data_IF_006508540783
#
_entry.id   IF_006508540783
#
_cell.length_a   1.000
_cell.length_b   1.000
_cell.length_c   1.000
_cell.angle_alpha   90.00
_cell.angle_beta   90.00
_cell.angle_gamma   90.00
#
_symmetry.space_group_name_H-M   'P 1'
#
loop_
_entity.id
_entity.type
_entity.pdbx_description
1 polymer ?
#
# COMPACT_ATOMS: atom_id res chain seq x y z
N UNK A 1 -17.52 0.30 -8.06
CA UNK A 1 -17.67 0.95 -6.77
C UNK A 1 -19.01 0.49 -6.01
N UNK A 2 -19.11 -0.01 -4.78
CA UNK A 2 -20.60 0.09 -3.91
C UNK A 2 -20.58 1.06 -3.10
N UNK A 3 -21.62 1.54 -3.88
CA UNK A 3 -22.81 2.70 -3.35
C UNK A 3 -23.79 2.18 -2.24
N UNK A 4 -24.42 1.22 -2.14
CA UNK A 4 -25.51 0.74 -1.08
C UNK A 4 -25.04 -0.34 -0.35
N UNK A 5 -25.27 -0.93 1.20
CA UNK A 5 -25.62 -2.28 1.40
C UNK A 5 -26.89 -1.60 2.11
N UNK A 6 -28.25 -2.71 2.08
CA UNK A 6 -29.06 -3.07 3.37
C UNK A 6 -29.19 -4.25 3.85
N UNK A 7 -29.01 -3.96 4.96
CA UNK A 7 -28.74 -4.94 6.23
C UNK A 7 -30.22 -5.90 6.41
N UNK A 8 -29.86 -6.60 6.79
CA UNK A 8 -31.32 -7.25 7.59
C UNK A 8 -32.61 -6.80 8.24
N UNK A 9 -32.03 -5.80 9.09
CA UNK A 9 -32.86 -4.89 9.87
C UNK A 9 -33.48 -3.98 8.88
N UNK A 10 -33.41 -3.65 7.64
CA UNK A 10 -33.80 -2.50 6.83
C UNK A 10 -32.99 -1.65 6.83
N UNK A 11 -31.99 -1.36 7.37
CA UNK A 11 -31.26 0.02 7.69
C UNK A 11 -30.53 -0.12 6.27
N UNK A 12 -30.18 0.89 5.81
CA UNK A 12 -29.41 1.05 4.26
C UNK A 12 -28.00 1.98 4.63
N UNK A 13 -26.43 1.50 4.15
CA UNK A 13 -25.88 2.42 4.89
C UNK A 13 -24.93 3.03 3.28
N UNK A 14 -24.94 4.13 3.09
CA UNK A 14 -24.96 4.54 1.53
C UNK A 14 -23.20 4.99 1.60
N UNK A 15 -22.57 5.22 0.36
CA UNK A 15 -21.32 5.62 -0.04
C UNK A 15 -20.98 6.57 -1.22
N UNK A 16 -19.88 7.47 -0.76
CA UNK A 16 -19.80 8.19 -1.80
C UNK A 16 -18.08 8.18 -2.59
N UNK A 17 -18.01 8.04 -3.33
CA UNK A 17 -16.42 8.43 -4.04
C UNK A 17 -15.60 9.23 -4.56
N UNK A 18 -14.63 10.12 -4.42
CA UNK A 18 -14.08 10.91 -5.66
C UNK A 18 -13.73 10.08 -7.17
N UNK A 19 -12.86 11.53 -8.03
CA UNK A 19 -12.98 10.80 -9.42
C UNK A 19 -11.29 9.54 -9.54
N UNK A 20 -11.04 9.81 -8.31
CA UNK A 20 -10.17 8.28 -8.23
C UNK A 20 -10.34 7.06 -7.65
N UNK A 21 -11.59 7.16 -7.10
CA UNK A 21 -12.53 5.89 -6.68
C UNK A 21 -11.96 6.06 -4.71
N UNK A 22 -11.32 7.28 -4.18
CA UNK A 22 -11.65 6.81 -2.36
C UNK A 22 -12.75 7.35 -2.05
N UNK A 23 -12.65 6.37 -1.03
CA UNK A 23 -13.96 6.73 0.01
C UNK A 23 -14.35 8.01 1.27
N UNK A 24 -14.80 8.96 0.41
CA UNK A 24 -15.17 10.53 0.53
C UNK A 24 -15.88 10.68 2.16
N UNK A 25 -16.86 9.93 1.45
CA UNK A 25 -18.27 9.61 2.49
C UNK A 25 -18.99 8.49 2.46
N UNK A 26 -19.41 8.14 4.08
CA UNK A 26 -21.02 6.74 4.43
C UNK A 26 -21.30 7.63 5.30
N UNK A 27 -22.43 7.21 4.94
CA UNK A 27 -24.19 7.55 5.48
C UNK A 27 -24.50 6.29 6.19
N UNK A 28 -24.89 6.39 7.25
CA UNK A 28 -25.54 5.83 8.25
C UNK A 28 -26.11 6.30 9.10
N UNK A 29 -27.82 5.61 9.74
CA UNK A 29 -28.58 6.25 10.59
C UNK A 29 -28.46 7.10 11.44
N UNK A 30 -28.34 8.30 10.28
CA UNK A 30 -28.71 9.82 10.40
C UNK A 30 -27.03 10.60 10.30
N UNK A 31 -26.32 9.47 10.75
CA UNK A 31 -25.01 10.37 10.95
C UNK A 31 -24.13 10.25 9.50
N UNK A 32 -22.94 11.55 9.32
CA UNK A 32 -22.42 11.37 7.79
C UNK A 32 -21.09 11.10 8.75
N UNK A 33 -20.14 10.22 8.41
CA UNK A 33 -18.76 9.88 8.22
C UNK A 33 -17.95 10.16 7.02
N UNK A 34 -16.63 11.32 6.99
CA UNK A 34 -15.98 11.90 6.23
C UNK A 34 -15.04 11.26 6.51
N UNK A 35 -14.08 11.33 5.09
CA UNK A 35 -12.65 10.81 4.68
C UNK A 35 -11.68 11.94 3.91
N UNK A 36 -11.12 11.66 4.85
CA UNK A 36 -9.82 13.34 3.66
C UNK A 36 -8.50 12.00 3.85
N UNK A 37 -7.82 12.08 2.26
CA UNK A 37 -7.35 11.03 1.73
C UNK A 37 -5.82 11.73 1.98
N UNK A 38 -4.36 11.33 2.30
CA UNK A 38 -2.98 11.31 1.74
C UNK A 38 -3.05 9.95 0.70
N UNK A 39 -2.72 9.96 -0.37
CA UNK A 39 -2.53 9.52 -1.60
C UNK A 39 -3.34 8.56 -1.38
N UNK A 40 -3.30 7.37 -1.00
CA UNK A 40 -4.18 6.14 -0.59
C UNK A 40 -4.26 5.45 0.38
N UNK A 41 -3.57 6.77 1.80
CA UNK A 41 -4.26 6.01 2.98
C UNK A 41 -5.10 7.31 3.52
N UNK A 42 -6.05 6.91 4.75
CA UNK A 42 -7.00 7.60 5.12
C UNK A 42 -6.07 8.83 5.85
N UNK A 43 -5.65 9.74 6.24
CA UNK A 43 -5.40 10.85 6.41
C UNK A 43 -6.05 11.02 7.98
N UNK A 44 -7.50 11.97 7.64
CA UNK A 44 -8.66 12.06 8.56
C UNK A 44 -9.87 11.55 8.56
N UNK A 45 -10.19 11.49 9.59
CA UNK A 45 -11.94 11.10 9.04
C UNK A 45 -12.85 11.77 10.71
N UNK A 46 -14.01 12.23 10.62
CA UNK A 46 -14.54 12.71 11.05
C UNK A 46 -16.23 12.15 10.54
N UNK A 47 -17.26 12.78 12.13
CA UNK A 47 -18.37 12.55 11.72
C UNK A 47 -19.27 13.91 11.85
N UNK A 48 -21.22 14.18 11.46
CA UNK A 48 -21.29 14.96 12.17
C UNK A 48 -23.01 14.25 11.80
N UNK A 49 -23.94 14.57 12.61
CA UNK A 49 -25.39 14.47 12.17
C UNK A 49 -26.15 15.01 10.72
N UNK A 50 -26.39 14.18 9.53
CA UNK A 50 -26.93 14.22 8.87
C UNK A 50 -27.65 15.34 8.57
N UNK A 51 -28.46 15.83 9.81
CA UNK A 51 -29.22 17.06 9.83
C UNK A 51 -28.81 18.25 9.35
N UNK A 52 -27.59 18.12 9.75
CA UNK A 52 -26.44 19.30 9.58
C UNK A 52 -25.23 19.47 8.18
N UNK A 53 -25.88 18.72 7.84
CA UNK A 53 -25.04 18.45 6.36
C UNK A 53 -25.62 20.00 5.45
N UNK A 54 -24.51 20.51 4.97
CA UNK A 54 -25.14 21.79 4.30
C UNK A 54 -25.05 21.50 2.90
N UNK A 55 -25.99 22.57 2.05
CA UNK A 55 -26.62 22.10 0.85
C UNK A 55 -25.35 22.35 -0.28
N UNK A 56 -25.12 22.11 -1.71
CA UNK A 56 -24.82 22.78 -2.37
C UNK A 56 -25.54 23.66 -2.86
N UNK A 57 -24.90 24.81 -2.91
CA UNK A 57 -25.51 26.09 -3.88
C UNK A 57 -24.60 26.33 -4.95
N UNK A 58 -25.67 26.81 -6.19
CA UNK A 58 -25.00 28.01 -7.18
C UNK A 58 -25.16 29.15 -6.99
N UNK A 59 -23.94 29.77 -7.37
CA UNK A 59 -23.59 31.70 -6.94
C UNK A 59 -24.24 31.78 -8.43
N UNK A 60 -24.03 32.98 -8.22
CA UNK A 60 -24.35 34.13 -9.15
C UNK A 60 -23.92 34.18 -9.89
N UNK A 61 -22.12 33.67 -10.01
CA UNK A 61 -21.48 33.80 -10.96
C UNK A 61 -21.63 32.32 -11.60
N UNK A 62 -22.03 31.20 -11.14
CA UNK A 62 -21.81 29.79 -11.84
C UNK A 62 -20.97 28.93 -10.98
N UNK A 63 -20.75 29.18 -10.19
CA UNK A 63 -19.75 28.45 -9.40
C UNK A 63 -20.53 27.28 -8.12
N UNK A 64 -20.11 26.68 -7.90
CA UNK A 64 -21.34 25.25 -7.42
C UNK A 64 -20.41 25.41 -5.90
N UNK A 65 -20.75 25.99 -4.68
CA UNK A 65 -20.27 25.81 -3.36
C UNK A 65 -21.03 25.39 -2.08
N UNK A 66 -20.47 25.28 -1.07
CA UNK A 66 -21.78 24.85 -0.20
C UNK A 66 -21.93 26.39 0.39
N UNK A 67 -23.89 26.64 1.02
CA UNK A 67 -24.25 27.31 1.78
C UNK A 67 -23.38 27.29 3.11
N UNK A 68 -23.05 26.57 3.69
CA UNK A 68 -21.91 26.88 4.97
C UNK A 68 -20.83 26.25 4.95
N UNK A 69 -19.93 26.06 5.93
CA UNK A 69 -19.16 25.11 5.98
C UNK A 69 -19.52 23.97 6.28
N UNK A 70 -19.20 22.74 6.15
CA UNK A 70 -19.09 21.36 6.68
C UNK A 70 -18.67 21.34 8.37
N UNK A 71 -19.42 20.52 9.00
CA UNK A 71 -18.89 20.65 10.29
C UNK A 71 -17.75 19.50 10.47
N UNK A 72 -17.31 19.82 11.60
CA UNK A 72 -15.94 18.60 11.31
C UNK A 72 -16.09 18.47 13.20
N UNK A 73 -16.82 17.42 13.32
CA UNK A 73 -17.07 16.73 14.96
C UNK A 73 -15.99 15.13 15.03
N UNK A 74 -15.94 15.59 16.40
CA UNK A 74 -15.39 13.44 16.27
C UNK A 74 -13.68 13.54 15.41
N UNK A 75 -13.06 14.43 14.67
CA UNK A 75 -11.91 14.29 14.12
C UNK A 75 -10.47 13.47 14.81
N UNK A 76 -10.82 12.40 14.38
CA UNK A 76 -9.90 11.63 14.18
C UNK A 76 -8.08 11.92 12.98
N UNK A 77 -6.91 11.74 13.73
CA UNK A 77 -6.10 11.77 12.94
C UNK A 77 -5.21 10.74 13.11
N UNK A 78 -4.67 9.70 11.87
CA UNK A 78 -4.17 8.55 11.57
C UNK A 78 -2.71 8.87 11.07
N UNK A 79 -1.55 8.09 11.63
CA UNK A 79 -0.17 8.66 11.40
C UNK A 79 0.00 7.44 10.96
N UNK A 80 1.11 7.30 10.18
CA UNK A 80 1.58 6.39 9.50
C UNK A 80 3.38 6.76 9.28
N UNK A 81 4.24 5.32 9.26
CA UNK A 81 5.19 5.55 8.68
C UNK A 81 5.79 5.43 6.79
N UNK A 82 6.49 6.61 6.66
CA UNK A 82 6.74 6.37 4.93
C UNK A 82 6.85 5.19 4.51
N UNK A 83 6.11 5.43 2.84
CA UNK A 83 5.22 4.52 2.28
C UNK A 83 4.66 3.13 3.15
N UNK A 84 3.95 3.55 3.74
CA UNK A 84 3.13 2.35 4.35
C UNK A 84 2.01 2.90 4.64
N UNK A 85 1.01 1.40 4.57
CA UNK A 85 -0.49 1.49 4.42
C UNK A 85 -1.10 1.35 6.20
N UNK A 86 -0.07 0.61 6.63
CA UNK A 86 -0.23 0.51 7.91
C UNK A 86 -0.55 1.66 9.32
N UNK A 87 -1.49 2.33 9.49
CA UNK A 87 -1.07 2.75 10.88
C UNK A 87 -0.73 2.97 11.96
N UNK A 88 0.13 3.63 12.20
CA UNK A 88 1.20 3.94 13.77
C UNK A 88 0.50 4.30 14.66
N UNK A 89 -0.21 4.98 14.66
CA UNK A 89 -1.06 5.93 15.87
C UNK A 89 -2.51 6.59 15.36
N UNK A 90 -2.75 6.64 16.01
CA UNK A 90 -4.10 7.35 15.76
C UNK A 90 -4.40 8.63 17.37
N UNK A 91 -4.97 9.69 16.39
CA UNK A 91 -5.08 11.30 17.66
C UNK A 91 -6.61 11.75 17.96
N UNK A 92 -6.73 11.42 18.75
CA UNK A 92 -8.22 12.16 18.96
C UNK A 92 -8.43 13.17 19.55
N UNK A 93 -8.34 14.59 19.29
CA UNK A 93 -8.22 15.95 19.88
C UNK A 93 -6.79 15.79 20.56
N UNK A 94 -6.34 15.85 22.19
CA UNK A 94 -5.28 15.83 22.99
C UNK A 94 -4.64 13.91 23.18
N UNK A 95 -5.88 13.28 23.07
CA UNK A 95 -5.38 12.08 22.73
C UNK A 95 -4.66 11.04 21.81
N UNK A 96 -4.07 10.33 22.46
CA UNK A 96 -2.65 9.70 21.34
C UNK A 96 -2.85 8.16 21.78
N UNK A 97 -2.93 7.42 20.65
CA UNK A 97 -2.95 6.31 20.73
C UNK A 97 -1.85 5.72 19.87
N UNK A 98 -0.92 4.78 20.41
CA UNK A 98 -0.18 3.86 19.75
C UNK A 98 -0.38 2.58 19.08
N UNK A 99 -0.39 1.54 17.51
CA UNK A 99 -0.78 1.05 17.26
C UNK A 99 0.46 0.04 17.46
N UNK A 100 0.25 -0.98 17.96
CA UNK A 100 1.04 -2.11 17.29
C UNK A 100 0.86 -3.19 16.13
N UNK A 101 1.09 -3.54 15.42
CA UNK A 101 0.69 -4.05 14.18
C UNK A 101 1.59 -5.23 13.76
N UNK A 102 0.60 -6.76 13.60
CA UNK A 102 1.37 -8.10 13.52
C UNK A 102 2.57 -7.76 11.75
N UNK A 103 3.30 -8.64 11.74
CA UNK A 103 3.79 -8.87 10.29
C UNK A 103 3.20 -8.49 9.05
N UNK A 104 2.15 -8.97 8.77
CA UNK A 104 1.37 -8.72 7.79
C UNK A 104 0.50 -7.22 7.79
N UNK A 105 1.09 -6.92 8.84
CA UNK A 105 0.01 -4.90 9.28
C UNK A 105 -1.14 -5.31 9.31
N UNK A 106 -1.72 -6.20 10.39
CA UNK A 106 -3.08 -6.22 10.64
C UNK A 106 -2.99 -5.36 12.51
N UNK A 107 -3.56 -4.81 12.84
CA UNK A 107 -3.77 -4.07 14.01
C UNK A 107 -3.73 -5.22 15.52
N UNK A 108 -2.82 -5.40 16.11
CA UNK A 108 -2.77 -6.54 16.81
C UNK A 108 -3.52 -5.69 18.83
N UNK A 109 -2.70 -4.39 18.62
CA UNK A 109 -2.74 -3.91 20.45
C UNK A 109 -2.82 -2.20 19.81
N UNK A 110 -3.46 -1.60 20.94
CA UNK A 110 -3.40 0.04 21.00
C UNK A 110 -3.05 -0.04 22.43
N UNK A 111 -2.37 1.24 22.31
CA UNK A 111 -1.92 1.92 24.01
C UNK A 111 -2.49 3.04 23.77
N UNK A 112 -2.76 3.73 25.34
CA UNK A 112 -3.06 4.99 25.71
C UNK A 112 -1.65 5.30 25.96
N UNK A 113 -1.51 6.61 26.24
CA UNK A 113 -0.74 7.77 26.94
C UNK A 113 0.31 7.40 27.77
N UNK A 114 -0.82 6.69 29.08
CA UNK A 114 -0.16 5.74 29.74
C UNK A 114 0.03 4.15 29.69
N UNK A 115 0.39 3.92 28.70
CA UNK A 115 0.80 2.60 28.49
C UNK A 115 -0.59 1.79 28.79
N UNK A 116 -1.61 1.78 28.69
CA UNK A 116 -2.54 0.87 28.96
C UNK A 116 -2.78 0.43 28.03
N UNK A 117 -3.36 -0.69 27.52
CA UNK A 117 -4.07 -1.59 26.07
C UNK A 117 -5.34 -1.09 26.65
N UNK A 118 -5.94 -0.55 25.51
CA UNK A 118 -7.17 0.22 25.17
C UNK A 118 -8.09 -0.57 24.38
N UNK A 119 -7.05 -1.37 23.09
CA UNK A 119 -8.14 -2.14 22.40
C UNK A 119 -6.65 -3.24 22.11
N UNK A 120 -7.33 -4.87 21.75
CA UNK A 120 -6.57 -5.57 21.43
C UNK A 120 -7.83 -6.80 20.66
N UNK A 121 -6.35 -7.37 19.60
CA UNK A 121 -7.74 -8.24 18.84
C UNK A 121 -6.57 -9.86 17.90
N UNK A 122 -7.11 -10.39 18.06
CA UNK A 122 -6.63 -11.51 17.33
C UNK A 122 -7.52 -11.77 16.30
N UNK A 123 -7.11 -12.26 15.00
CA UNK A 123 -7.65 -12.96 13.52
C UNK A 123 -7.47 -14.09 13.20
N UNK A 124 -8.71 -14.75 12.64
CA UNK A 124 -9.02 -15.70 11.94
C UNK A 124 -7.90 -15.97 10.72
N UNK A 125 -7.87 -17.00 10.07
CA UNK A 125 -7.25 -17.36 8.38
C UNK A 125 -8.21 -16.25 7.63
N UNK A 126 -8.86 -16.22 7.55
CA UNK A 126 -9.95 -14.86 6.95
C UNK A 126 -9.68 -13.45 6.79
N UNK A 127 -8.91 -13.03 8.16
CA UNK A 127 -8.98 -11.94 8.96
C UNK A 127 -10.11 -11.44 9.52
N UNK A 128 -10.74 -12.25 9.96
CA UNK A 128 -12.10 -11.82 10.82
C UNK A 128 -11.71 -11.94 12.18
N UNK A 129 -11.71 -10.20 12.85
CA UNK A 129 -11.55 -10.37 14.29
C UNK A 129 -12.03 -11.74 15.31
N UNK A 130 -11.22 -11.55 16.36
CA UNK A 130 -11.34 -12.44 17.21
C UNK A 130 -11.02 -12.08 18.39
N UNK A 131 -11.58 -12.60 19.82
CA UNK A 131 -11.06 -12.06 20.79
C UNK A 131 -10.58 -10.62 20.66
N UNK A 132 -11.73 -9.83 20.75
CA UNK A 132 -12.06 -8.52 20.86
C UNK A 132 -11.74 -7.69 22.20
N UNK A 133 -10.72 -6.85 22.63
CA UNK A 133 -10.40 -5.95 23.43
C UNK A 133 -11.01 -4.55 23.53
N UNK A 134 -12.15 -4.00 23.75
CA UNK A 134 -12.18 -2.61 22.87
C UNK A 134 -13.78 -2.69 21.96
N UNK A 135 -13.78 -1.56 21.09
CA UNK A 135 -14.73 -1.82 20.21
C UNK A 135 -13.93 -1.86 18.69
N UNK A 136 -14.69 -2.63 17.84
CA UNK A 136 -14.28 -2.76 16.43
C UNK A 136 -14.20 -0.98 15.86
N UNK A 137 -15.21 0.01 16.06
CA UNK A 137 -14.58 1.09 15.32
C UNK A 137 -13.85 1.74 16.17
N UNK A 138 -12.70 1.31 17.42
CA UNK A 138 -11.91 2.19 17.74
C UNK A 138 -11.08 1.95 16.98
N UNK A 139 -10.51 0.83 16.12
CA UNK A 139 -9.38 0.76 15.69
C UNK A 139 -9.88 0.09 14.39
N UNK A 140 -10.44 0.81 12.88
CA UNK A 140 -11.39 -0.10 12.15
C UNK A 140 -10.24 -0.48 11.06
N UNK A 141 -9.03 -0.39 11.14
CA UNK A 141 -8.46 -0.90 10.30
C UNK A 141 -8.01 -2.25 10.51
N UNK A 142 -7.62 -3.41 9.32
CA UNK A 142 -7.51 -4.73 9.21
C UNK A 142 -5.62 -4.83 8.43
N UNK A 143 -5.99 -5.88 7.48
CA UNK A 143 -4.53 -6.24 7.00
C UNK A 143 -4.36 -4.73 5.87
N UNK A 144 -3.06 -4.47 6.40
CA UNK A 144 -2.88 -3.34 5.05
C UNK A 144 -3.92 -2.29 4.75
N UNK A 145 -4.16 -1.60 5.68
CA UNK A 145 -4.99 -0.69 5.53
C UNK A 145 -6.52 -0.98 5.08
N UNK A 146 -7.08 -1.92 4.87
CA UNK A 146 -8.15 -2.32 4.52
C UNK A 146 -9.48 -1.73 6.47
N UNK A 147 -10.06 -1.31 5.74
CA UNK A 147 -10.79 -0.67 6.92
C UNK A 147 -12.47 -1.34 6.82
N UNK A 148 -12.91 -2.10 7.95
CA UNK A 148 -13.88 -2.47 8.38
C UNK A 148 -15.18 -1.55 8.68
N UNK A 149 -16.46 -1.67 7.80
CA UNK A 149 -17.17 -1.00 8.02
C UNK A 149 -18.44 -1.71 8.87
N UNK A 150 -18.09 -1.38 10.77
CA UNK A 150 -18.96 -2.25 11.23
C UNK A 150 -20.38 -2.25 11.18
N UNK A 151 -21.35 -1.88 10.30
CA UNK A 151 -22.42 -2.18 10.06
C UNK A 151 -22.48 -2.96 9.15
N UNK A 152 -21.53 -3.35 8.38
CA UNK A 152 -21.71 -4.32 7.32
C UNK A 152 -21.39 -5.44 7.99
N UNK A 153 -20.05 -5.37 8.33
CA UNK A 153 -19.03 -6.18 8.43
C UNK A 153 -18.28 -6.38 7.50
N UNK A 154 -18.39 -5.85 6.41
CA UNK A 154 -17.45 -5.54 5.18
C UNK A 154 -16.05 -4.70 5.60
N UNK A 155 -15.18 -5.41 4.87
CA UNK A 155 -13.82 -4.37 4.61
C UNK A 155 -13.75 -3.91 2.93
N UNK A 156 -13.53 -2.27 3.52
CA UNK A 156 -13.08 -1.62 2.59
C UNK A 156 -11.74 -1.49 1.86
N UNK A 157 -11.45 -2.40 0.64
CA UNK A 157 -10.29 -2.19 0.38
C UNK A 157 -10.16 -1.54 -0.95
N UNK A 158 -9.73 -0.30 -0.89
CA UNK A 158 -9.45 0.86 -1.68
C UNK A 158 -10.78 0.34 -2.99
N UNK A 159 -10.27 -0.52 -3.84
CA UNK A 159 -11.26 -0.59 -5.26
C UNK A 159 -12.28 -1.80 -4.96
N UNK A 160 -12.51 -2.74 -4.26
CA UNK A 160 -13.19 -3.33 -3.64
C UNK A 160 -13.54 -3.44 -2.53
N UNK A 161 -14.41 -4.22 -1.99
CA UNK A 161 -15.12 -4.50 -0.82
C UNK A 161 -14.69 -5.94 -0.47
N UNK A 162 -14.08 -6.44 0.83
CA UNK A 162 -14.03 -7.93 0.98
C UNK A 162 -14.98 -8.18 1.82
N UNK A 163 -15.44 -9.55 2.28
CA UNK A 163 -16.28 -10.23 3.35
C UNK A 163 -15.98 -11.11 3.83
N UNK A 164 -14.74 -11.13 5.24
CA UNK A 164 -13.71 -11.86 6.02
C UNK A 164 -14.68 -13.17 6.29
N UNK A 165 -16.17 -12.73 6.38
CA UNK A 165 -17.30 -14.56 6.41
C UNK A 165 -16.77 -15.57 5.68
N UNK A 166 -16.43 -14.78 3.98
CA UNK A 166 -16.71 -16.05 3.48
C UNK A 166 -14.65 -15.95 2.34
N UNK A 167 -14.16 -15.46 3.09
CA UNK A 167 -12.93 -15.02 2.65
C UNK A 167 -12.93 -14.65 1.11
N UNK A 168 -13.59 -13.83 0.51
CA UNK A 168 -13.62 -13.57 -0.90
C UNK A 168 -13.89 -11.52 -0.86
N UNK A 169 -13.66 -11.29 -1.93
CA UNK A 169 -14.01 -9.97 -2.26
C UNK A 169 -15.67 -10.21 -3.23
N UNK A 170 -16.68 -9.27 -2.74
CA UNK A 170 -17.81 -9.32 -3.06
C UNK A 170 -18.10 -8.62 -4.61
N UNK A 171 -17.48 -8.13 -5.05
CA UNK A 171 -17.50 -7.76 -6.79
C UNK A 171 -16.12 -8.16 -7.72
N UNK A 172 -16.44 -8.40 -8.80
CA UNK A 172 -15.34 -8.86 -9.33
C UNK A 172 -14.26 -7.62 -9.20
N UNK A 173 -12.87 -8.50 -9.73
CA UNK A 173 -11.74 -7.84 -9.74
C UNK A 173 -12.11 -6.46 -10.93
N UNK A 174 -11.33 -5.30 -11.18
CA UNK A 174 -11.81 -4.12 -12.07
C UNK A 174 -10.58 -4.46 -13.10
N UNK A 175 -9.13 -4.97 -12.65
CA UNK A 175 -8.11 -5.76 -13.60
C UNK A 175 -8.24 -6.75 -14.07
N UNK A 176 -9.43 -7.60 -13.61
CA UNK A 176 -10.23 -8.91 -14.02
C UNK A 176 -8.46 -9.51 -13.99
N UNK A 177 -8.45 -11.21 -14.46
CA UNK A 177 -7.25 -11.90 -14.05
C UNK A 177 -5.64 -11.49 -14.18
N UNK A 178 -5.52 -10.21 -14.90
CA UNK A 178 -4.30 -9.67 -14.92
C UNK A 178 -3.77 -9.14 -13.54
N UNK A 179 -5.06 -9.19 -12.20
CA UNK A 179 -4.33 -9.15 -11.32
C UNK A 179 -3.62 -10.08 -10.53
N UNK A 180 -3.29 -11.11 -11.33
CA UNK A 180 -2.70 -12.35 -11.03
C UNK A 180 -3.58 -13.49 -9.67
N UNK A 181 -4.98 -13.33 -9.39
CA UNK A 181 -5.77 -14.34 -8.81
C UNK A 181 -6.76 -15.50 -9.93
N UNK A 182 -6.63 -16.77 -9.34
CA UNK A 182 -7.37 -17.89 -10.14
C UNK A 182 -8.67 -17.40 -10.57
N UNK A 183 -9.09 -16.61 -9.55
CA UNK A 183 -10.99 -16.33 -9.61
C UNK A 183 -10.80 -14.66 -9.76
N UNK A 184 -11.94 -14.03 -10.50
CA UNK A 184 -12.25 -12.84 -10.63
C UNK A 184 -12.24 -12.20 -9.15
N UNK A 185 -12.95 -12.91 -7.86
CA UNK A 185 -13.34 -12.80 -6.66
C UNK A 185 -12.53 -12.98 -5.09
N UNK A 186 -11.04 -13.86 -5.88
CA UNK A 186 -9.86 -14.43 -4.84
C UNK A 186 -9.56 -13.07 -3.93
N UNK A 187 -9.86 -12.70 -2.53
CA UNK A 187 -8.36 -12.30 -2.04
C UNK A 187 -7.57 -12.53 -2.39
N UNK A 188 -6.31 -12.99 -1.10
CA UNK A 188 -5.38 -13.97 -1.24
C UNK A 188 -5.43 -15.53 -0.76
N UNK A 189 -4.20 -16.04 -1.43
CA UNK A 189 -4.56 -17.84 -1.70
C UNK A 189 -4.48 -17.71 0.13
N UNK A 190 -3.18 -17.38 0.44
CA UNK A 190 -2.38 -17.46 2.23
C UNK A 190 -2.39 -15.84 2.74
N UNK A 191 -3.71 -15.47 3.76
CA UNK A 191 -3.88 -14.53 4.39
C UNK A 191 -2.88 -14.06 5.29
N UNK A 192 -1.52 -15.29 5.56
CA UNK A 192 -0.61 -14.92 6.52
C UNK A 192 0.81 -14.37 5.55
N UNK A 193 0.42 -14.13 4.77
CA UNK A 193 1.98 -14.29 3.52
C UNK A 193 1.67 -13.45 2.36
N UNK A 194 0.43 -13.04 2.46
CA UNK A 194 0.06 -12.65 1.02
C UNK A 194 -0.95 -11.44 1.30
N UNK A 195 -0.72 -10.36 0.26
CA UNK A 195 -1.01 -8.65 0.76
C UNK A 195 -1.74 -8.58 -1.05
N UNK A 196 -3.40 -7.82 -0.75
CA UNK A 196 -3.84 -7.03 -1.78
C UNK A 196 -3.94 -5.93 -1.26
N UNK A 197 -2.82 -4.54 -1.40
CA UNK A 197 -3.31 -3.32 -0.93
C UNK A 197 -4.14 -3.01 -1.41
N UNK A 198 -4.92 -2.76 -2.77
CA UNK A 198 -5.12 -1.94 -3.19
C UNK A 198 -6.98 -2.85 -3.38
N UNK A 199 -6.74 -3.96 -3.35
CA UNK A 199 -7.38 -4.69 -3.95
C UNK A 199 -7.74 -5.23 -5.10
N UNK A 200 -6.49 -5.18 -5.94
CA UNK A 200 -6.43 -5.87 -7.37
C UNK A 200 -5.11 -6.30 -7.71
N UNK A 201 -4.37 -6.71 -6.52
CA UNK A 201 -3.13 -7.13 -7.24
C UNK A 201 -2.50 -8.09 -5.96
N UNK A 202 -2.49 -9.38 -5.91
CA UNK A 202 -2.22 -10.00 -5.23
C UNK A 202 -0.46 -9.85 -4.76
N UNK A 203 -0.20 -9.28 -3.82
CA UNK A 203 1.64 -9.18 -3.82
C UNK A 203 1.94 -10.50 -2.86
N UNK A 204 2.34 -11.06 -3.64
CA UNK A 204 2.87 -12.58 -2.67
C UNK A 204 4.30 -12.22 -2.64
N UNK A 205 4.85 -12.10 -1.45
CA UNK A 205 6.29 -12.77 -0.73
C UNK A 205 6.36 -13.84 -0.08
N UNK A 206 7.42 -14.78 -0.85
CA UNK A 206 7.36 -16.57 -0.58
C UNK A 206 7.06 -16.37 0.69
N UNK A 207 7.32 -17.82 1.36
CA UNK A 207 7.70 -18.37 2.49
C UNK A 207 8.58 -18.34 3.67
N UNK A 208 9.77 -17.56 2.58
CA UNK A 208 10.92 -17.62 2.94
C UNK A 208 11.25 -16.34 3.18
N UNK A 209 10.85 -15.30 3.66
CA UNK A 209 11.15 -14.01 4.29
C UNK A 209 12.02 -13.98 5.08
N UNK A 210 13.61 -13.37 4.66
CA UNK A 210 14.25 -13.03 5.70
C UNK A 210 14.51 -11.40 5.62
N UNK A 211 14.46 -10.55 6.72
CA UNK A 211 14.47 -9.28 6.82
C UNK A 211 16.24 -9.41 7.59
N UNK A 212 16.73 -7.98 7.21
CA UNK A 212 17.62 -7.83 7.45
C UNK A 212 18.05 -6.40 7.74
N UNK A 213 19.24 -5.59 7.92
CA UNK A 213 19.22 -4.03 7.75
C UNK A 213 19.85 -4.09 6.45
N UNK A 214 20.38 -2.59 5.82
CA UNK A 214 20.88 -2.55 4.50
C UNK A 214 22.76 -2.87 5.16
N UNK A 215 23.19 -2.67 6.42
CA UNK A 215 24.59 -2.65 6.63
C UNK A 215 24.69 -4.41 6.44
N UNK A 216 23.56 -5.58 7.68
CA UNK A 216 23.64 -6.67 7.16
C UNK A 216 23.83 -7.09 6.11
N UNK A 217 23.03 -6.86 4.43
CA UNK A 217 22.91 -7.18 3.81
C UNK A 217 24.14 -6.39 2.86
N UNK A 218 24.63 -5.39 2.67
CA UNK A 218 26.17 -4.99 2.36
C UNK A 218 27.28 -5.91 2.46
N UNK A 219 27.09 -6.40 3.81
CA UNK A 219 28.57 -7.03 3.70
C UNK A 219 28.64 -8.87 3.25
N UNK A 220 27.31 -9.20 2.65
CA UNK A 220 27.11 -10.20 1.83
C UNK A 220 27.57 -10.02 0.71
N UNK A 221 28.36 -8.53 0.29
CA UNK A 221 28.77 -8.42 -1.06
C UNK A 221 29.99 -7.86 -0.88
N UNK A 222 31.07 -8.08 -0.26
CA UNK A 222 32.06 -7.30 -0.33
C UNK A 222 32.79 -7.42 -1.69
N UNK A 223 33.54 -6.00 -1.61
CA UNK A 223 34.24 -5.69 -3.01
C UNK A 223 33.16 -4.58 -3.80
N UNK A 224 31.70 -4.85 -3.80
CA UNK A 224 31.18 -3.60 -3.97
C UNK A 224 31.13 -2.63 -3.00
N UNK A 225 30.52 -1.15 -3.67
CA UNK A 225 29.99 -0.18 -3.13
C UNK A 225 29.12 -0.41 -2.80
N UNK A 226 28.87 -0.19 -1.26
CA UNK A 226 27.13 -0.54 -0.63
C UNK A 226 26.08 0.07 -1.30
N UNK A 227 24.94 -0.96 -1.61
CA UNK A 227 24.20 -0.93 -2.53
C UNK A 227 22.93 -0.19 -1.82
N UNK A 228 22.47 -0.92 -0.34
CA UNK A 228 21.45 -0.60 0.41
C UNK A 228 21.83 -0.04 1.41
N UNK A 229 21.43 1.15 2.15
CA UNK A 229 21.25 2.18 3.08
C UNK A 229 21.15 1.42 4.36
N UNK A 230 22.66 1.69 4.79
CA UNK A 230 23.03 0.81 6.22
C UNK A 230 21.46 0.54 7.24
N UNK A 231 21.14 1.76 7.32
CA UNK A 231 19.66 1.42 8.87
C UNK A 231 18.09 0.83 7.96
N UNK A 232 18.36 0.72 6.57
CA UNK A 232 17.12 0.46 6.29
C UNK A 232 17.01 -0.84 5.92
N UNK A 233 15.50 -1.20 6.51
CA UNK A 233 15.11 -2.87 6.29
C UNK A 233 15.37 -2.87 4.54
N UNK A 234 16.12 -4.43 4.69
CA UNK A 234 16.51 -5.21 3.35
C UNK A 234 15.50 -6.46 3.75
N UNK A 235 14.74 -6.91 2.86
CA UNK A 235 14.02 -8.20 2.68
C UNK A 235 14.35 -8.90 1.52
N UNK A 236 15.01 -10.32 1.63
CA UNK A 236 15.11 -11.15 0.74
C UNK A 236 13.87 -12.35 0.80
N UNK A 237 13.03 -12.49 -0.27
CA UNK A 237 11.94 -13.05 -0.60
C UNK A 237 12.06 -14.00 -2.02
N UNK A 238 11.18 -15.12 -2.26
CA UNK A 238 11.06 -15.85 -3.48
C UNK A 238 10.02 -15.49 -4.32
N UNK A 239 10.14 -14.92 -5.48
CA UNK A 239 9.03 -15.01 -6.27
C UNK A 239 8.22 -15.94 -6.51
N UNK A 240 6.61 -15.78 -6.17
CA UNK A 240 5.78 -16.49 -5.43
C UNK A 240 4.78 -17.03 -7.33
N UNK A 241 5.27 -15.87 -8.47
CA UNK A 241 4.37 -15.83 -9.81
C UNK A 241 5.82 -15.05 -10.73
N UNK A 242 5.61 -14.72 -11.87
CA UNK A 242 6.76 -14.77 -12.98
C UNK A 242 5.71 -12.70 -12.76
N UNK A 243 7.46 -12.09 -12.28
CA UNK A 243 7.11 -10.80 -11.96
C UNK A 243 7.96 -9.82 -12.72
N UNK A 244 7.16 -8.79 -13.59
CA UNK A 244 7.92 -7.99 -14.38
C UNK A 244 9.05 -6.23 -13.58
N UNK A 245 9.81 -6.45 -14.06
CA UNK A 245 10.77 -5.18 -14.08
C UNK A 245 11.08 -4.33 -15.14
N UNK A 246 12.20 -3.42 -14.26
CA UNK A 246 12.80 -2.76 -16.05
C UNK A 246 14.61 -3.10 -15.56
N UNK A 247 14.98 -3.24 -16.40
CA UNK A 247 16.36 -3.10 -16.07
C UNK A 247 17.15 -2.01 -16.53
N UNK A 248 17.49 -0.74 -16.25
CA UNK A 248 18.46 0.55 -16.85
C UNK A 248 19.77 0.09 -17.50
N UNK A 249 20.50 0.33 -18.03
CA UNK A 249 21.96 -0.33 -18.28
C UNK A 249 22.56 0.69 -19.54
N UNK A 250 23.83 0.03 -19.69
CA UNK A 250 24.32 0.59 -20.93
C UNK A 250 24.49 -0.17 -21.87
N UNK A 251 25.00 -0.03 -23.15
CA UNK A 251 24.42 -0.59 -24.59
C UNK A 251 24.85 -2.12 -24.63
N UNK A 252 26.08 -2.39 -23.66
CA UNK A 252 26.41 -3.41 -23.65
C UNK A 252 25.91 -4.43 -22.15
N UNK A 253 25.63 -4.62 -21.42
CA UNK A 253 25.12 -4.38 -19.97
C UNK A 253 23.81 -4.86 -19.83
N UNK A 254 23.10 -5.65 -20.81
CA UNK A 254 21.92 -6.17 -20.74
C UNK A 254 21.06 -6.69 -19.26
N UNK A 255 22.02 -7.83 -19.39
CA UNK A 255 22.19 -8.35 -18.45
C UNK A 255 22.50 -8.05 -17.06
N UNK A 256 21.90 -8.79 -15.91
CA UNK A 256 22.38 -8.23 -14.85
C UNK A 256 21.29 -8.53 -13.43
N UNK A 257 22.29 -8.69 -12.02
CA UNK A 257 20.91 -8.56 -10.96
C UNK A 257 19.72 -7.41 -10.56
N UNK A 258 20.54 -6.14 -10.57
CA UNK A 258 19.86 -4.99 -10.37
C UNK A 258 18.72 -4.34 -11.44
N UNK A 259 17.49 -4.25 -11.03
CA UNK A 259 16.05 -3.75 -11.53
C UNK A 259 15.13 -2.98 -10.59
N UNK A 260 14.21 -2.36 -10.83
CA UNK A 260 13.63 -1.51 -10.29
C UNK A 260 12.28 -1.78 -10.79
N UNK A 261 10.63 -1.08 -10.24
CA UNK A 261 9.51 -1.37 -10.94
C UNK A 261 9.79 0.08 -11.75
N UNK A 262 9.12 -0.43 -13.31
CA UNK A 262 9.04 0.82 -14.36
C UNK A 262 8.69 2.32 -13.66
N UNK A 263 7.00 2.33 -12.96
CA UNK A 263 6.96 3.57 -12.42
C UNK A 263 8.12 4.33 -11.48
N UNK A 264 8.89 3.71 -10.98
CA UNK A 264 10.13 4.56 -10.53
C UNK A 264 10.88 5.18 -11.53
N UNK A 265 11.10 5.08 -12.55
CA UNK A 265 11.61 6.00 -13.76
C UNK A 265 10.97 6.62 -14.62
N UNK A 266 9.61 6.65 -14.53
CA UNK A 266 8.50 6.98 -15.70
C UNK A 266 8.64 8.61 -15.46
N UNK A 267 9.06 9.13 -16.71
CA UNK A 267 9.17 10.73 -16.54
C UNK A 267 10.70 11.28 -16.30
N UNK A 268 11.65 10.51 -16.14
CA UNK A 268 13.45 10.34 -15.29
C UNK A 268 14.15 10.87 -16.57
N UNK A 269 15.06 11.77 -16.62
CA UNK A 269 16.38 11.38 -17.45
C UNK A 269 16.87 10.66 -17.65
N UNK A 270 17.88 10.31 -18.09
CA UNK A 270 19.08 9.27 -17.99
C UNK A 270 20.01 9.53 -16.42
N UNK A 271 20.17 10.98 -16.02
CA UNK A 271 20.95 11.61 -15.74
C UNK A 271 20.20 11.53 -13.84
N UNK A 272 18.95 11.89 -13.95
CA UNK A 272 17.90 12.04 -12.81
C UNK A 272 18.08 9.96 -12.49
N UNK A 273 17.77 9.12 -13.20
CA UNK A 273 17.60 7.48 -12.95
C UNK A 273 18.78 7.47 -12.32
N UNK A 274 19.89 7.76 -13.23
CA UNK A 274 21.49 7.62 -12.60
C UNK A 274 21.49 8.14 -10.94
N UNK A 275 21.23 9.32 -10.66
CA UNK A 275 21.31 9.94 -9.72
C UNK A 275 20.30 9.18 -8.17
N UNK A 276 18.99 8.75 -8.83
CA UNK A 276 18.37 8.50 -7.95
C UNK A 276 18.56 6.95 -7.48
N UNK A 277 18.98 6.10 -8.29
CA UNK A 277 19.48 4.80 -7.99
C UNK A 277 21.06 4.08 -7.84
N UNK A 278 21.54 5.37 -8.13
CA UNK A 278 22.84 5.73 -7.45
C UNK A 278 24.10 4.60 -8.26
N UNK A 279 23.56 4.67 -9.85
CA UNK A 279 24.47 4.12 -10.56
C UNK A 279 25.63 4.42 -10.98
N UNK A 280 26.53 3.81 -11.45
CA UNK A 280 28.08 4.44 -11.59
C UNK A 280 28.02 4.96 -13.16
N UNK A 281 27.15 5.18 -14.08
CA UNK A 281 27.50 5.50 -15.48
C UNK A 281 25.91 5.62 -15.24
N UNK A 282 26.25 6.79 -16.82
CA UNK A 282 24.66 7.38 -16.42
C UNK A 282 23.99 6.39 -17.91
N UNK A 283 23.09 5.63 -17.36
CA UNK A 283 22.32 4.16 -18.46
C UNK A 283 21.51 5.13 -19.62
N UNK A 284 21.59 4.13 -21.02
CA UNK A 284 21.24 4.45 -22.27
C UNK A 284 19.93 3.75 -22.68
N UNK A 285 20.26 2.39 -22.18
CA UNK A 285 18.64 1.88 -22.41
C UNK A 285 18.38 1.33 -21.02
N UNK A 286 16.73 1.21 -21.32
CA UNK A 286 16.37 0.00 -20.94
C UNK A 286 15.97 -1.06 -20.94
N UNK A 287 15.62 -2.12 -20.34
CA UNK A 287 15.09 -3.62 -20.83
C UNK A 287 13.84 -4.34 -20.26
N UNK A 288 12.83 -4.45 -20.24
CA UNK A 288 12.18 -5.49 -19.54
C UNK A 288 12.51 -6.86 -19.05
N UNK A 289 12.36 -7.02 -17.64
CA UNK A 289 12.69 -8.11 -16.98
C UNK A 289 11.84 -9.04 -16.95
N UNK A 290 11.80 -9.90 -17.15
CA UNK A 290 10.53 -11.08 -16.45
C UNK A 290 11.22 -12.32 -15.51
N UNK A 291 11.31 -11.99 -14.09
CA UNK A 291 11.49 -12.70 -13.42
C UNK A 291 10.38 -14.13 -13.15
N UNK A 292 11.05 -15.25 -13.43
CA UNK A 292 10.19 -16.41 -13.02
C UNK A 292 9.38 -16.72 -11.60
N UNK A 293 8.28 -17.11 -11.27
CA UNK A 293 8.27 -17.93 -10.01
C UNK A 293 9.20 -19.06 -9.37
N UNK A 294 9.29 -19.04 -8.71
CA UNK A 294 10.53 -19.49 -7.74
C UNK A 294 12.04 -18.69 -7.36
N UNK A 295 12.16 -16.98 -8.02
CA UNK A 295 13.33 -17.17 -8.07
C UNK A 295 13.63 -16.10 -6.71
N UNK A 296 14.78 -16.17 -6.26
CA UNK A 296 15.26 -15.53 -4.87
C UNK A 296 15.60 -13.90 -5.49
N UNK A 297 14.75 -13.05 -4.79
CA UNK A 297 15.62 -11.86 -4.89
C UNK A 297 15.58 -11.61 -3.59
N UNK A 298 16.26 -9.91 -3.61
CA UNK A 298 16.28 -8.89 -2.50
C UNK A 298 16.03 -7.82 -2.68
N UNK A 299 15.11 -7.39 -1.69
CA UNK A 299 15.13 -5.35 -2.30
C UNK A 299 15.25 -4.32 -0.84
N UNK A 300 15.12 -3.72 -1.21
CA UNK A 300 15.78 -2.42 0.01
C UNK A 300 16.04 -0.91 -0.34
N UNK A 301 16.03 0.12 0.10
CA UNK A 301 16.23 1.29 -0.31
C UNK A 301 17.62 1.57 -0.81
N UNK A 302 17.78 2.57 -1.83
CA UNK A 302 19.15 2.91 -2.06
C UNK A 302 19.95 3.23 -1.75
N UNK A 303 20.81 3.04 -1.59
CA UNK A 303 22.21 4.05 -0.45
C UNK A 303 22.55 5.24 -1.42
N UNK A 304 22.92 6.43 -1.01
CA UNK A 304 23.29 6.97 -1.66
C UNK A 304 24.80 7.58 -1.55
N UNK A 305 25.42 6.96 -2.62
CA UNK A 305 26.77 7.47 -2.93
C UNK A 305 27.36 8.67 -3.23
N UNK A 306 28.00 9.27 -2.75
CA UNK A 306 28.25 10.80 -3.37
C UNK A 306 29.32 10.45 -4.35
N UNK A 307 30.04 9.58 -4.25
CA UNK A 307 31.20 9.30 -5.60
C UNK A 307 29.88 8.46 -7.14
N UNK A 308 29.27 8.41 -6.79
CA UNK A 308 28.42 8.03 -8.12
C UNK A 308 26.85 9.28 -8.17
N UNK A 309 27.16 10.68 -7.49
CA UNK A 309 26.39 11.25 -7.61
C UNK A 309 25.05 11.00 -7.06
N UNK A 310 24.91 10.40 -6.21
CA UNK A 310 23.91 9.28 -5.36
C UNK A 310 23.20 11.02 -4.54
N UNK A 311 21.80 10.91 -4.10
CA UNK A 311 20.67 12.02 -4.04
C UNK A 311 19.56 10.34 -3.28
N UNK A 312 19.60 10.87 -2.00
CA UNK A 312 18.72 10.24 -1.07
C UNK A 312 17.26 10.69 -1.42
N UNK A 313 16.87 9.84 -2.28
CA UNK A 313 15.29 10.20 -2.94
C UNK A 313 14.68 8.79 -2.79
N UNK A 314 14.93 8.37 -1.60
CA UNK A 314 13.94 7.13 -1.04
C UNK A 314 13.85 5.85 -1.99
N UNK A 315 14.34 6.07 -2.98
CA UNK A 315 14.46 4.67 -3.97
C UNK A 315 14.65 3.27 -3.49
N UNK A 316 13.50 2.41 -4.13
CA UNK A 316 14.07 0.81 -3.73
C UNK A 316 14.29 0.67 -5.07
N UNK A 317 15.73 -0.25 -4.74
CA UNK A 317 15.88 -1.53 -5.72
C UNK A 317 15.83 -2.99 -5.50
N UNK A 318 15.93 -3.55 -6.30
CA UNK A 318 15.64 -4.81 -6.30
C UNK A 318 16.92 -6.08 -6.98
N UNK A 319 17.29 -6.98 -6.56
CA UNK A 319 18.27 -7.96 -7.02
C UNK A 319 18.01 -9.54 -6.71
N UNK A 320 18.19 -9.96 -8.05
CA UNK A 320 18.55 -11.24 -8.11
C UNK A 320 19.76 -11.82 -7.04
N UNK A 321 19.30 -12.66 -6.59
CA UNK A 321 19.88 -13.61 -5.58
C UNK A 321 20.47 -14.62 -6.23
N UNK A 322 20.58 -14.69 -7.53
CA UNK A 322 20.38 -16.33 -8.76
C UNK A 322 20.28 -15.68 -9.86
N UNK A 323 20.89 -16.21 -10.94
CA UNK A 323 20.91 -16.12 -12.29
C UNK A 323 19.43 -16.89 -12.55
N UNK A 324 19.08 -15.85 -13.68
CA UNK A 324 17.54 -16.55 -14.82
C UNK A 324 18.44 -15.96 -15.93
N UNK A 325 17.65 -17.27 -16.66
CA UNK A 325 17.90 -17.05 -18.34
C UNK A 325 17.91 -16.12 -18.83
N UNK A 326 18.73 -15.73 -19.89
CA UNK A 326 18.67 -14.46 -20.59
C UNK A 326 17.82 -13.95 -21.14
N UNK A 327 16.58 -14.87 -22.24
CA UNK A 327 15.67 -15.03 -22.61
C UNK A 327 14.72 -13.91 -21.48
N UNK A 328 14.93 -14.09 -20.18
CA UNK A 328 14.16 -13.21 -19.55
C UNK A 328 14.63 -11.58 -19.14
N UNK A 329 15.42 -11.14 -19.82
CA UNK A 329 15.68 -9.96 -20.41
C UNK A 329 15.06 -9.44 -21.83
N UNK A 330 13.80 -9.05 -21.34
CA UNK A 330 13.31 -9.06 -22.80
C UNK A 330 13.62 -7.87 -23.43
N UNK A 331 12.51 -6.75 -24.03
CA UNK A 331 12.66 -5.66 -25.19
C UNK A 331 13.85 -4.54 -24.21
N UNK A 332 14.24 -4.40 -25.45
CA UNK A 332 15.54 -3.37 -25.13
C UNK A 332 15.06 -1.58 -25.58
N UNK A 333 14.95 -0.78 -25.07
CA UNK A 333 14.77 0.67 -25.92
C UNK A 333 15.68 1.65 -25.29
N UNK A 334 16.35 2.40 -26.42
CA UNK A 334 16.73 3.49 -25.74
C UNK A 334 16.03 4.68 -24.55
N UNK A 335 16.63 4.75 -23.46
CA UNK A 335 16.17 6.01 -22.40
C UNK A 335 16.79 7.42 -23.60
N UNK A 336 15.24 8.20 -24.39
CA UNK A 336 15.12 9.61 -24.66
C UNK A 336 14.53 9.91 -23.50
N UNK A 337 14.01 10.41 -23.05
CA UNK A 337 13.29 10.77 -21.65
C UNK A 337 12.10 10.01 -21.83
N UNK A 338 11.77 9.02 -21.14
CA UNK A 338 10.87 8.40 -20.00
C UNK A 338 9.50 8.43 -20.12
N UNK A 339 8.68 8.89 -21.46
CA UNK A 339 7.67 9.54 -20.99
C UNK A 339 6.67 8.46 -21.03
#
# INVERSE_FOLDING_TARGET
MLRSVTRPDGKTVTFKYDALGRRIEKVFDGRVYRYLWDGDVILHEWDYAEADRPNTVVTETGEVTLDRPELVENLITWVYDSDSYVPTAKIVGDRHYSIISDYIGRPVQAYDDNGNIVWQADYDIYGNIRNLHGSRKFIPFRQLGQYEDEETRLYYNRFRYYDPRIGTYISQDPIRLAGGNPTLYAFVCDTNIQKDQLGLTVEGRSTNVVISTGADANATMPGYSPPYKPNAKVTEFTTMRDEVFVRVHGAENKCGPWMMHEAAIRGLSPEQIKAKFNLPDTPTHVSTVTVPAGTRMRSGKVNPLPEFGGVDMNAKQFQLLERIPNENFGNTKKIKSYH
#
